data_IF_440212057675
#
_entry.id   IF_440212057675
#
_cell.length_a   1.000
_cell.length_b   1.000
_cell.length_c   1.000
_cell.angle_alpha   90.00
_cell.angle_beta   90.00
_cell.angle_gamma   90.00
#
_symmetry.space_group_name_H-M   'P 1'
#
loop_
_entity.id
_entity.type
_entity.pdbx_description
1 polymer ?
#
# COMPACT_ATOMS: atom_id res chain seq x y z
N UNK A 1 33.21 8.77 21.49
CA UNK A 1 32.27 8.23 21.74
C UNK A 1 31.22 8.67 21.98
N UNK A 2 30.06 9.73 21.76
CA UNK A 2 28.69 9.88 22.05
C UNK A 2 28.08 9.82 21.40
N UNK A 3 27.05 8.57 21.82
CA UNK A 3 25.86 8.06 21.29
C UNK A 3 24.87 9.70 21.02
N UNK A 4 24.32 9.86 20.18
CA UNK A 4 23.41 10.58 19.63
C UNK A 4 22.26 10.06 19.05
N UNK A 5 22.17 8.61 19.35
CA UNK A 5 20.91 8.19 19.37
C UNK A 5 20.14 8.87 20.66
N UNK A 6 19.03 9.71 19.48
CA UNK A 6 18.03 10.35 20.08
C UNK A 6 17.44 9.64 21.49
N UNK A 7 17.33 10.73 23.10
CA UNK A 7 16.94 9.65 24.14
C UNK A 7 15.50 9.54 23.61
N UNK A 8 15.35 7.49 23.88
CA UNK A 8 14.53 7.03 23.65
C UNK A 8 13.45 7.13 24.47
N UNK A 9 12.47 8.26 24.40
CA UNK A 9 11.51 8.86 24.57
C UNK A 9 10.53 7.80 23.59
N UNK A 10 10.63 6.56 23.77
CA UNK A 10 9.50 5.80 22.94
C UNK A 10 7.98 7.12 22.42
N UNK A 11 7.65 7.07 21.87
CA UNK A 11 6.42 8.25 21.69
C UNK A 11 5.61 7.57 22.11
N UNK A 12 4.93 8.10 23.25
CA UNK A 12 3.36 7.23 23.97
C UNK A 12 2.77 7.01 22.94
N UNK A 13 2.00 5.55 23.00
CA UNK A 13 1.91 4.90 21.65
C UNK A 13 -0.11 5.88 21.65
N UNK A 14 -0.05 6.57 22.88
CA UNK A 14 -1.44 7.06 22.94
C UNK A 14 -1.55 8.44 22.29
N UNK A 15 0.20 9.21 22.53
CA UNK A 15 0.07 10.48 21.70
C UNK A 15 0.09 10.22 19.88
N UNK A 16 0.19 9.35 19.86
CA UNK A 16 -0.41 8.73 18.50
C UNK A 16 -1.32 8.55 18.35
N UNK A 17 -2.12 9.70 19.07
CA UNK A 17 -4.06 9.38 18.43
C UNK A 17 -4.13 9.32 16.79
N UNK A 18 -4.87 8.75 16.17
CA UNK A 18 -5.36 8.27 14.91
C UNK A 18 -6.09 9.56 14.78
N UNK A 19 -5.46 10.81 15.03
CA UNK A 19 -5.75 12.06 14.31
C UNK A 19 -6.45 11.62 12.37
N UNK A 20 -7.13 12.36 12.66
CA UNK A 20 -8.20 12.12 11.19
C UNK A 20 -8.28 10.37 10.63
N UNK A 21 -9.79 9.66 11.20
CA UNK A 21 -10.55 8.96 10.23
C UNK A 21 -11.61 9.97 9.59
N UNK A 22 -11.67 9.33 8.51
CA UNK A 22 -13.01 10.63 7.65
C UNK A 22 -14.41 10.53 8.77
N UNK A 23 -15.05 11.88 8.25
CA UNK A 23 -16.75 11.95 9.17
C UNK A 23 -16.77 10.12 8.00
N UNK A 24 -18.29 10.20 8.60
CA UNK A 24 -19.42 9.13 8.43
C UNK A 24 -19.69 9.16 6.62
N UNK A 25 -19.65 10.51 6.07
CA UNK A 25 -19.89 10.69 4.59
C UNK A 25 -18.04 11.01 4.12
N UNK A 26 -17.30 10.21 4.74
CA UNK A 26 -15.40 10.04 3.99
C UNK A 26 -14.97 11.07 4.04
N UNK A 27 -15.11 12.16 4.69
CA UNK A 27 -14.64 13.47 4.44
C UNK A 27 -13.64 13.90 5.81
N UNK A 28 -12.66 14.56 5.05
CA UNK A 28 -11.71 14.64 6.14
C UNK A 28 -11.28 16.44 6.27
N UNK A 29 -12.22 16.76 7.39
CA UNK A 29 -12.79 18.33 7.09
C UNK A 29 -13.42 18.33 5.84
N UNK A 30 -13.34 19.31 4.88
CA UNK A 30 -13.74 19.74 3.82
C UNK A 30 -13.02 18.88 2.74
N UNK A 31 -12.27 18.24 2.43
CA UNK A 31 -11.54 17.31 1.46
C UNK A 31 -12.65 15.94 1.45
N UNK A 32 -12.22 14.93 0.34
CA UNK A 32 -12.84 13.52 0.35
C UNK A 32 -14.04 13.79 -0.31
N UNK A 33 -15.33 12.80 0.63
CA UNK A 33 -16.32 12.58 -0.18
C UNK A 33 -16.31 12.11 -0.78
N UNK A 34 -18.14 11.37 -1.97
CA UNK A 34 -18.10 10.26 -2.98
C UNK A 34 -18.71 11.37 -3.52
N UNK A 35 -17.86 11.75 -4.56
CA UNK A 35 -18.08 12.83 -5.98
C UNK A 35 -18.29 11.37 -7.63
N UNK A 36 -19.09 11.06 -7.57
CA UNK A 36 -19.39 9.54 -8.08
C UNK A 36 -20.77 9.54 -8.92
N UNK A 37 -21.03 8.89 -10.09
CA UNK A 37 -22.30 8.71 -10.39
C UNK A 37 -22.68 7.86 -9.18
N UNK A 38 -23.98 8.20 -9.89
CA UNK A 38 -25.60 7.24 -8.74
C UNK A 38 -25.17 5.91 -9.15
N UNK A 39 -25.06 5.69 -10.60
CA UNK A 39 -24.90 4.02 -10.65
C UNK A 39 -23.68 3.17 -9.78
N UNK A 40 -22.84 3.94 -9.72
CA UNK A 40 -21.57 3.14 -8.43
C UNK A 40 -21.96 3.21 -7.02
N UNK A 41 -22.95 3.94 -6.70
CA UNK A 41 -23.18 4.28 -4.98
C UNK A 41 -23.58 2.72 -4.57
N UNK A 42 -24.46 1.74 -5.13
CA UNK A 42 -24.39 0.69 -4.63
C UNK A 42 -23.39 -0.44 -4.26
N UNK A 43 -21.94 -0.20 -5.14
CA UNK A 43 -20.63 -0.84 -5.17
C UNK A 43 -19.74 -0.61 -4.35
N UNK A 44 -20.06 1.17 -4.27
CA UNK A 44 -19.18 2.05 -3.13
C UNK A 44 -19.44 0.95 -1.55
N UNK A 45 -20.90 1.16 -1.38
CA UNK A 45 -21.72 0.67 -0.34
C UNK A 45 -21.23 -0.57 0.26
N UNK A 46 -21.26 -1.51 -0.59
CA UNK A 46 -20.62 -2.72 -0.80
C UNK A 46 -19.47 -3.30 -0.09
N UNK A 47 -18.60 -2.25 -0.97
CA UNK A 47 -17.39 -2.39 -0.41
C UNK A 47 -16.65 -1.70 0.80
N UNK A 48 -17.80 -0.47 1.40
CA UNK A 48 -17.53 0.03 2.55
C UNK A 48 -17.85 -0.93 3.50
N UNK A 49 -19.33 -1.83 3.57
CA UNK A 49 -19.10 -2.57 4.43
C UNK A 49 -18.80 -3.96 4.80
N UNK A 50 -17.99 -4.17 3.49
CA UNK A 50 -17.43 -5.45 3.52
C UNK A 50 -15.91 -5.24 4.73
N UNK A 51 -15.82 -3.87 3.86
CA UNK A 51 -14.25 -3.76 4.34
C UNK A 51 -14.40 -3.34 5.86
N UNK A 52 -15.38 -2.64 6.74
CA UNK A 52 -15.54 -2.63 8.05
C UNK A 52 -15.50 -3.78 8.57
N UNK A 53 -16.59 -4.76 8.21
CA UNK A 53 -16.61 -6.39 8.55
C UNK A 53 -15.45 -7.05 8.58
N UNK A 54 -14.62 -7.04 7.54
CA UNK A 54 -13.09 -7.48 7.27
C UNK A 54 -12.18 -6.69 8.50
N UNK A 55 -11.78 -5.78 8.43
CA UNK A 55 -11.37 -5.41 9.80
C UNK A 55 -11.25 -5.43 11.47
N UNK A 56 -12.70 -5.84 11.07
CA UNK A 56 -12.78 -5.93 12.71
C UNK A 56 -12.73 -7.90 12.76
N UNK A 57 -12.54 -8.57 11.77
CA UNK A 57 -12.53 -9.79 11.82
C UNK A 57 -10.98 -10.39 11.86
N UNK A 58 -10.73 -10.59 13.26
CA UNK A 58 -9.65 -11.39 13.93
C UNK A 58 -8.41 -11.94 12.52
N UNK A 59 -9.88 -13.54 12.19
CA UNK A 59 -9.14 -13.96 11.05
C UNK A 59 -8.67 -13.52 9.65
N UNK A 60 -9.19 -12.70 9.43
CA UNK A 60 -9.00 -11.60 7.90
C UNK A 60 -8.14 -11.00 8.37
N UNK A 61 -7.29 -10.78 9.32
CA UNK A 61 -6.70 -9.21 9.58
C UNK A 61 -5.06 -10.24 10.13
N UNK A 62 -5.22 -11.80 10.54
CA UNK A 62 -4.02 -12.65 10.57
C UNK A 62 -3.80 -13.40 9.48
N UNK A 63 -4.74 -13.83 8.44
CA UNK A 63 -4.43 -13.70 7.42
C UNK A 63 -3.82 -12.95 6.66
N UNK A 64 -3.63 -11.21 6.35
CA UNK A 64 -3.13 -10.65 5.60
C UNK A 64 -1.78 -10.27 6.32
N UNK A 65 -1.58 -10.59 7.14
CA UNK A 65 -0.27 -10.35 8.17
C UNK A 65 0.80 -11.44 8.01
N UNK A 66 0.32 -12.35 7.93
CA UNK A 66 0.70 -13.89 7.19
C UNK A 66 1.05 -13.18 5.94
N UNK A 67 0.07 -13.40 5.02
CA UNK A 67 0.55 -13.08 3.87
C UNK A 67 1.59 -11.68 3.68
N UNK A 68 1.38 -10.93 4.15
CA UNK A 68 2.19 -9.44 4.46
C UNK A 68 3.74 -9.98 4.92
N UNK A 69 4.15 -11.10 5.80
CA UNK A 69 5.39 -11.04 6.32
C UNK A 69 5.77 -12.16 5.21
N UNK A 70 5.17 -13.08 4.91
CA UNK A 70 5.47 -14.85 4.04
C UNK A 70 5.86 -14.46 2.70
N UNK A 71 4.90 -13.29 1.82
CA UNK A 71 4.69 -13.66 0.83
C UNK A 71 5.16 -12.31 0.27
N UNK A 72 5.26 -11.11 0.72
CA UNK A 72 5.43 -9.91 0.45
C UNK A 72 6.93 -9.64 0.72
N UNK A 73 7.14 -10.30 2.23
CA UNK A 73 8.74 -10.50 2.99
C UNK A 73 8.92 -9.11 3.91
N UNK A 74 8.03 -8.56 4.28
CA UNK A 74 7.91 -7.79 5.63
C UNK A 74 8.45 -8.11 6.91
N UNK A 75 8.61 -7.79 7.66
CA UNK A 75 9.21 -5.85 7.66
C UNK A 75 10.34 -5.36 7.12
N UNK A 76 9.77 -4.56 6.25
CA UNK A 76 10.70 -3.97 5.19
C UNK A 76 12.13 -3.36 6.60
N UNK A 77 13.50 -3.47 6.12
CA UNK A 77 14.41 -2.86 6.93
C UNK A 77 14.57 -1.10 6.64
N UNK A 78 14.70 -0.71 7.83
CA UNK A 78 15.08 1.38 7.76
C UNK A 78 16.64 0.96 7.67
N UNK A 79 17.07 1.77 6.74
CA UNK A 79 18.94 1.67 6.39
C UNK A 79 19.28 2.95 6.65
N UNK A 80 19.87 3.69 7.43
CA UNK A 80 20.62 4.70 7.37
C UNK A 80 22.06 4.68 6.34
N UNK A 81 21.46 5.94 5.50
CA UNK A 81 22.22 6.45 3.92
C UNK A 81 23.40 6.86 4.53
N UNK A 82 24.53 6.34 4.57
CA UNK A 82 25.52 7.25 5.19
C UNK A 82 26.40 7.51 4.50
N UNK A 83 26.34 7.36 3.18
CA UNK A 83 27.09 8.75 2.10
C UNK A 83 26.61 9.68 2.07
N UNK A 84 25.10 9.46 1.54
CA UNK A 84 24.00 10.70 1.37
C UNK A 84 23.59 11.60 3.07
N UNK A 85 23.87 10.75 4.04
CA UNK A 85 23.89 11.87 5.65
C UNK A 85 25.10 12.72 4.96
N UNK A 86 26.39 11.90 5.08
CA UNK A 86 27.80 12.48 4.70
C UNK A 86 27.93 13.66 4.18
N UNK A 87 26.88 13.94 2.93
CA UNK A 87 27.21 14.55 1.78
C UNK A 87 26.15 15.99 2.42
N UNK A 88 24.99 15.36 2.88
CA UNK A 88 24.43 16.83 3.55
C UNK A 88 25.09 17.23 4.91
N UNK A 89 25.75 16.98 5.59
CA UNK A 89 26.50 16.86 6.61
C UNK A 89 26.79 18.39 6.54
N UNK A 90 26.57 19.20 7.37
CA UNK A 90 26.98 21.00 7.70
C UNK A 90 27.67 21.16 8.67
N UNK A 91 28.25 22.35 8.85
CA UNK A 91 29.01 22.86 10.27
C UNK A 91 28.36 22.81 11.23
N UNK A 92 26.92 22.69 11.73
CA UNK A 92 26.50 22.14 12.36
C UNK A 92 25.57 20.73 13.04
N UNK A 93 26.67 20.18 12.49
CA UNK A 93 26.01 18.53 12.63
C UNK A 93 24.97 17.63 11.24
N UNK A 94 24.03 18.39 10.59
CA UNK A 94 23.14 18.10 9.33
C UNK A 94 21.82 16.81 9.93
N UNK A 95 21.70 16.56 8.70
CA UNK A 95 20.62 15.54 9.11
C UNK A 95 20.94 14.08 8.79
N UNK A 96 20.59 13.07 10.01
CA UNK A 96 20.50 12.03 9.06
C UNK A 96 19.70 11.50 8.81
N UNK A 97 19.70 10.71 7.37
CA UNK A 97 18.99 10.49 6.30
C UNK A 97 18.77 8.58 6.38
N UNK A 98 17.22 8.49 6.53
CA UNK A 98 17.32 7.19 6.25
C UNK A 98 16.17 6.87 5.78
N UNK A 99 16.67 5.68 5.11
CA UNK A 99 15.66 4.98 3.44
C UNK A 99 14.73 3.76 4.05
N UNK A 100 13.54 3.83 4.18
CA UNK A 100 12.41 2.71 4.43
C UNK A 100 12.03 1.79 3.18
N UNK A 101 12.98 0.80 3.11
CA UNK A 101 13.47 0.06 2.15
C UNK A 101 12.11 -0.84 1.75
N UNK A 102 10.70 -0.37 1.19
CA UNK A 102 9.71 -0.69 0.41
C UNK A 102 9.69 -1.13 -0.63
N UNK A 103 11.03 -0.62 -1.67
CA UNK A 103 11.69 -1.81 -2.66
C UNK A 103 12.15 -3.02 -2.86
N UNK A 104 12.14 -3.24 -1.58
CA UNK A 104 12.77 -4.94 -1.21
C UNK A 104 11.22 -5.67 -1.24
N UNK A 105 10.08 -5.13 -0.82
CA UNK A 105 9.21 -5.76 -1.03
C UNK A 105 8.78 -6.50 -1.95
N UNK A 106 8.05 -7.68 -2.35
CA UNK A 106 7.84 -8.72 -3.73
C UNK A 106 7.16 -7.82 -4.02
N UNK A 107 7.49 -7.65 -5.91
CA UNK A 107 7.26 -7.22 -6.85
C UNK A 107 7.73 -5.79 -7.00
N UNK A 108 8.45 -5.73 -5.66
CA UNK A 108 9.62 -3.79 -5.85
C UNK A 108 8.86 -2.95 -5.53
N UNK A 109 8.22 -3.05 -5.13
CA UNK A 109 7.46 -1.62 -4.19
C UNK A 109 5.93 -1.55 -3.42
N UNK A 110 5.84 -0.57 -3.10
CA UNK A 110 4.78 -0.44 -1.41
C UNK A 110 3.32 -0.93 -2.21
N UNK A 111 3.41 -1.08 -3.21
CA UNK A 111 1.98 -1.08 -3.98
C UNK A 111 1.39 -2.24 -3.71
N UNK A 112 2.18 -3.27 -3.45
CA UNK A 112 1.48 -4.96 -3.16
C UNK A 112 0.86 -5.29 -1.76
N UNK A 113 1.34 -3.90 -0.80
CA UNK A 113 0.74 -4.18 0.28
C UNK A 113 -0.72 -3.62 0.15
N UNK A 114 -1.34 -2.86 -0.78
CA UNK A 114 -2.68 -2.38 -1.21
C UNK A 114 -3.35 -3.69 -1.86
N UNK A 115 -3.12 -4.15 -2.91
CA UNK A 115 -2.66 -5.31 -3.86
C UNK A 115 -3.52 -6.32 -3.02
N UNK A 116 -2.73 -6.89 -2.01
CA UNK A 116 -3.09 -7.67 -1.25
C UNK A 116 -4.37 -7.79 -0.35
N UNK A 117 -4.35 -6.61 -0.22
CA UNK A 117 -5.56 -6.39 0.86
C UNK A 117 -6.86 -6.67 0.16
N UNK A 118 -6.67 -5.74 -1.02
CA UNK A 118 -7.81 -5.58 -1.88
C UNK A 118 -8.44 -6.90 -2.18
N UNK A 119 -6.98 -7.62 -2.74
CA UNK A 119 -7.31 -9.33 -3.18
C UNK A 119 -8.06 -9.78 -2.68
N UNK A 120 -7.51 -10.04 -1.16
CA UNK A 120 -8.09 -11.04 -0.18
C UNK A 120 -9.32 -10.62 0.06
N UNK A 121 -9.75 -9.03 0.53
CA UNK A 121 -11.02 -9.05 0.56
C UNK A 121 -12.49 -9.61 -0.86
N UNK A 122 -11.89 -8.72 -2.08
CA UNK A 122 -12.77 -9.91 -3.02
C UNK A 122 -12.70 -10.90 -3.34
N UNK A 123 -11.64 -11.94 -2.61
CA UNK A 123 -12.08 -13.13 -2.58
C UNK A 123 -13.19 -13.16 -1.44
N UNK A 124 -13.21 -12.74 -0.21
CA UNK A 124 -14.17 -12.31 1.16
C UNK A 124 -15.73 -11.98 0.52
N UNK A 125 -15.63 -11.39 -0.59
CA UNK A 125 -17.11 -10.76 -0.89
C UNK A 125 -17.62 -11.56 -1.83
N UNK A 126 -16.85 -12.78 -2.37
CA UNK A 126 -17.10 -14.28 -3.31
C UNK A 126 -16.64 -13.41 -4.70
N UNK A 127 -16.12 -12.25 -4.80
CA UNK A 127 -15.85 -12.01 -6.44
C UNK A 127 -14.32 -12.64 -6.81
N UNK A 128 -15.01 -12.85 -8.55
CA UNK A 128 -14.49 -14.11 -9.04
C UNK A 128 -12.62 -12.66 -10.41
N UNK A 129 -13.25 -11.69 -10.62
CA UNK A 129 -12.02 -10.70 -10.92
C UNK A 129 -12.44 -9.74 -10.61
N UNK A 130 -11.03 -9.43 -10.79
CA UNK A 130 -10.45 -7.88 -10.47
C UNK A 130 -9.98 -6.97 -12.13
N UNK A 131 -10.30 -6.11 -11.49
CA UNK A 131 -10.36 -4.64 -12.87
C UNK A 131 -9.24 -3.69 -12.00
N UNK A 132 -8.37 -3.33 -12.79
CA UNK A 132 -7.26 -2.17 -11.97
C UNK A 132 -6.43 -1.10 -13.68
N UNK A 133 -6.51 0.39 -12.98
CA UNK A 133 -6.06 1.10 -14.00
C UNK A 133 -4.26 1.12 -13.52
N UNK A 134 -3.28 1.10 -14.91
CA UNK A 134 -1.86 1.63 -14.38
C UNK A 134 -1.14 2.55 -15.38
N UNK A 135 -0.75 3.43 -15.06
CA UNK A 135 0.34 4.42 -15.93
C UNK A 135 1.69 3.62 -15.90
N UNK A 136 2.71 4.02 -14.92
CA UNK A 136 4.02 3.42 -15.24
C UNK A 136 3.90 2.19 -14.97
N UNK A 137 3.02 1.10 -14.23
CA UNK A 137 2.71 -0.37 -14.71
C UNK A 137 3.02 -0.75 -13.49
N UNK A 138 3.62 -0.18 -12.09
CA UNK A 138 3.45 -1.11 -11.02
C UNK A 138 2.53 -1.42 -10.31
N UNK A 139 1.30 -0.80 -10.24
CA UNK A 139 0.16 -0.47 -9.60
C UNK A 139 -0.50 -2.06 -10.49
N UNK A 140 -0.19 -2.02 -11.43
CA UNK A 140 -0.45 -3.27 -12.66
C UNK A 140 0.29 -3.96 -12.09
N UNK A 141 1.24 -4.61 -12.15
CA UNK A 141 2.09 -5.56 -11.98
C UNK A 141 1.59 -6.34 -10.50
N UNK A 142 1.58 -5.34 -9.48
CA UNK A 142 1.18 -6.08 -8.08
C UNK A 142 0.04 -6.57 -8.30
N UNK A 143 -1.23 -5.90 -8.57
CA UNK A 143 -2.34 -6.53 -8.75
C UNK A 143 -2.14 -7.92 -9.57
N UNK A 144 -2.13 -7.67 -11.05
CA UNK A 144 -1.99 -9.37 -11.42
C UNK A 144 -0.95 -10.27 -10.80
N UNK A 145 -0.24 -9.67 -10.06
CA UNK A 145 0.96 -10.60 -9.05
C UNK A 145 -0.25 -11.32 -7.69
N UNK A 146 -1.27 -10.87 -7.36
CA UNK A 146 -1.72 -11.39 -5.98
C UNK A 146 -3.02 -11.65 -6.67
N UNK A 147 -3.51 -11.25 -7.98
CA UNK A 147 -4.56 -12.20 -8.64
C UNK A 147 -4.28 -13.44 -9.08
N UNK A 148 -3.10 -13.88 -9.72
CA UNK A 148 -2.42 -14.68 -10.21
C UNK A 148 -2.00 -16.31 -8.78
N UNK A 149 -1.86 -15.63 -7.44
CA UNK A 149 -1.54 -16.03 -6.65
C UNK A 149 -3.32 -16.36 -5.85
N UNK A 150 -4.34 -16.07 -6.18
CA UNK A 150 -5.16 -16.20 -5.40
C UNK A 150 -6.40 -16.50 -6.59
N UNK A 151 -5.79 -17.14 -7.54
CA UNK A 151 -6.85 -17.79 -9.19
C UNK A 151 -7.89 -17.09 -9.19
N UNK A 152 -7.79 -15.76 -9.44
CA UNK A 152 -8.94 -14.16 -9.72
C UNK A 152 -8.36 -14.03 -11.31
N UNK A 153 -9.35 -14.40 -12.28
CA UNK A 153 -9.38 -13.35 -13.04
C UNK A 153 -9.12 -11.66 -13.46
N UNK A 154 -8.04 -11.29 -13.81
CA UNK A 154 -7.74 -10.07 -14.05
C UNK A 154 -7.18 -9.11 -15.00
N UNK A 155 -7.89 -7.75 -15.12
CA UNK A 155 -7.67 -7.02 -16.53
C UNK A 155 -6.87 -5.80 -16.10
N UNK A 156 -5.81 -5.41 -16.63
CA UNK A 156 -5.17 -4.11 -16.20
C UNK A 156 -5.87 -3.03 -17.48
N UNK A 157 -6.02 -1.89 -17.58
CA UNK A 157 -6.27 -1.07 -18.02
C UNK A 157 -5.20 -0.23 -18.49
N UNK A 158 -4.07 -0.13 -19.27
CA UNK A 158 -3.49 0.76 -19.45
C UNK A 158 -3.23 1.81 -20.51
N UNK A 159 -2.98 3.04 -20.50
CA UNK A 159 -2.68 3.81 -21.45
C UNK A 159 -1.75 3.18 -22.70
N UNK A 160 -2.25 3.40 -23.86
CA UNK A 160 -1.13 3.21 -25.12
C UNK A 160 -0.06 3.35 -25.38
N UNK A 161 0.33 4.89 -24.21
CA UNK A 161 2.32 5.16 -24.49
C UNK A 161 2.30 4.84 -23.63
N UNK A 162 2.28 4.43 -22.04
CA UNK A 162 2.65 4.21 -20.95
C UNK A 162 2.48 2.44 -21.62
N UNK A 163 2.02 1.57 -22.18
CA UNK A 163 2.19 0.35 -22.50
C UNK A 163 3.60 0.55 -23.46
N UNK A 164 3.80 1.50 -24.36
CA UNK A 164 5.11 1.26 -24.76
C UNK A 164 6.48 1.90 -24.41
N UNK A 165 6.34 2.87 -22.99
CA UNK A 165 7.19 3.29 -22.75
C UNK A 165 7.73 1.89 -21.32
N UNK A 166 6.59 1.33 -21.14
CA UNK A 166 6.83 0.72 -19.54
C UNK A 166 6.98 -0.64 -20.24
N UNK A 167 7.66 -1.11 -21.60
CA UNK A 167 7.34 -2.36 -22.63
C UNK A 167 7.40 -3.65 -21.36
N UNK A 168 8.44 -3.24 -20.10
CA UNK A 168 8.99 -4.67 -19.09
C UNK A 168 7.85 -4.66 -17.95
N UNK A 169 7.31 -3.71 -17.67
CA UNK A 169 6.45 -3.89 -16.69
C UNK A 169 4.54 -5.11 -17.22
N UNK A 170 4.25 -3.76 -18.77
CA UNK A 170 3.40 -4.86 -19.37
C UNK A 170 4.09 -6.26 -19.58
N UNK A 171 5.28 -6.68 -20.14
CA UNK A 171 5.95 -8.24 -20.36
C UNK A 171 5.32 -8.92 -18.96
N UNK A 172 5.91 -8.33 -17.38
CA UNK A 172 5.75 -9.12 -16.70
C UNK A 172 4.40 -8.94 -16.05
N UNK A 173 3.01 -8.37 -16.38
CA UNK A 173 1.77 -8.64 -16.13
C UNK A 173 1.30 -9.85 -17.24
N UNK A 174 1.49 -9.40 -18.38
CA UNK A 174 1.17 -10.82 -19.45
C UNK A 174 1.69 -12.29 -19.15
#
# INVERSE_FOLDING_TARGET
MTSTLPNASTPDPASLQPAVRPGAHGRFGRFGGQYVPETLMPALAELELAAAQAWKDPAFTAELNRLLKNYVGRATPLYEAERLTAHYRRSDGGPRIWLKREDLNHTGAHKINNALGQALLALRMGKKRIIAETGAGQHGVATATVCARFGLDCVIYMGAEDMRRQALNVFRMR
#
